data_IF_173076596168
#
_entry.id   IF_173076596168
#
_cell.length_a   1.000
_cell.length_b   1.000
_cell.length_c   1.000
_cell.angle_alpha   90.00
_cell.angle_beta   90.00
_cell.angle_gamma   90.00
#
_symmetry.space_group_name_H-M   'P 1'
#
loop_
_entity.id
_entity.type
_entity.pdbx_description
1 polymer ?
#
# COMPACT_ATOMS: atom_id res chain seq x y z
N UNK A 1 15.38 -2.69 17.59
CA UNK A 1 17.58 -2.44 18.04
C UNK A 1 17.10 -2.00 17.06
N UNK A 2 17.42 -1.10 16.35
CA UNK A 2 17.09 -0.71 14.66
C UNK A 2 18.82 -0.10 14.67
N UNK A 3 19.49 -1.17 14.19
CA UNK A 3 20.87 -1.65 13.34
C UNK A 3 20.19 -1.06 11.87
N UNK A 4 20.76 0.55 11.70
CA UNK A 4 20.63 0.58 10.56
C UNK A 4 21.84 0.56 9.75
N UNK A 5 20.94 -0.25 9.07
CA UNK A 5 21.74 -0.97 8.13
C UNK A 5 22.67 0.23 7.10
N UNK A 6 24.26 -0.54 7.36
CA UNK A 6 25.16 0.67 7.00
C UNK A 6 24.57 0.83 5.40
N UNK A 7 24.51 0.03 4.29
CA UNK A 7 23.61 0.43 3.38
C UNK A 7 22.74 1.37 3.07
N UNK A 8 22.01 1.95 3.98
CA UNK A 8 20.91 2.50 4.00
C UNK A 8 21.65 3.91 4.42
N UNK A 9 22.46 3.78 5.33
CA UNK A 9 23.88 5.31 5.73
C UNK A 9 24.52 5.58 5.00
N UNK A 10 24.87 4.76 3.89
CA UNK A 10 25.65 5.00 2.77
C UNK A 10 24.68 5.96 1.42
N UNK A 11 23.72 5.13 1.43
CA UNK A 11 22.34 5.99 0.18
C UNK A 11 21.76 7.09 0.79
N UNK A 12 21.90 7.14 2.21
CA UNK A 12 21.64 8.50 3.13
C UNK A 12 22.90 9.65 2.20
N UNK A 13 24.19 8.92 2.66
CA UNK A 13 25.33 9.81 2.38
C UNK A 13 25.27 10.10 0.57
N UNK A 14 25.22 9.06 -0.15
CA UNK A 14 25.43 9.37 -1.23
C UNK A 14 23.95 10.59 -2.16
N UNK A 15 22.90 10.45 -1.11
CA UNK A 15 22.48 11.85 -1.61
C UNK A 15 22.62 13.03 -1.01
N UNK A 16 23.26 13.28 0.28
CA UNK A 16 23.46 14.42 0.61
C UNK A 16 25.05 15.03 -0.07
N UNK A 17 25.34 14.15 -0.74
CA UNK A 17 26.75 14.96 -1.82
C UNK A 17 26.51 15.13 -3.32
N UNK A 18 25.03 14.34 -3.88
CA UNK A 18 24.91 14.61 -4.88
C UNK A 18 23.61 14.63 -5.11
N UNK A 19 22.75 15.18 -3.91
CA UNK A 19 20.99 15.45 -4.29
C UNK A 19 20.35 14.28 -4.93
N UNK A 20 21.33 12.57 -4.78
CA UNK A 20 20.48 11.44 -5.66
C UNK A 20 20.86 10.56 -4.86
N UNK A 21 20.05 9.26 -4.50
CA UNK A 21 20.71 7.95 -4.92
C UNK A 21 20.19 6.79 -5.68
N UNK A 22 21.32 5.79 -5.84
CA UNK A 22 21.09 4.51 -6.37
C UNK A 22 20.25 3.52 -5.65
N UNK A 23 19.96 2.94 -6.28
CA UNK A 23 18.98 1.75 -5.53
C UNK A 23 20.58 0.63 -5.66
N UNK A 24 21.35 0.81 -6.47
CA UNK A 24 22.61 -0.56 -6.57
C UNK A 24 23.85 -0.16 -5.61
N UNK A 25 23.84 -1.77 -4.39
CA UNK A 25 24.97 -1.20 -3.80
C UNK A 25 26.18 -1.20 -4.84
N UNK A 26 26.89 -0.03 -3.64
CA UNK A 26 28.33 -0.21 -3.94
C UNK A 26 29.12 -1.19 -4.25
N UNK A 27 30.78 -1.26 -5.43
CA UNK A 27 31.02 -2.37 -5.34
C UNK A 27 31.61 -2.74 -3.83
N UNK A 28 31.85 -2.02 -3.28
CA UNK A 28 32.29 -2.43 -1.70
C UNK A 28 31.17 -3.09 -0.55
N UNK A 29 30.16 -2.34 -1.00
CA UNK A 29 28.99 -3.15 0.48
C UNK A 29 28.53 -4.55 -0.63
N UNK A 30 28.47 -4.79 -1.91
CA UNK A 30 28.26 -5.54 -2.51
C UNK A 30 29.02 -7.28 -1.78
N UNK A 31 30.01 -7.40 -1.58
CA UNK A 31 31.12 -8.22 -1.23
C UNK A 31 30.54 -8.42 0.22
N UNK A 32 30.25 -7.19 1.22
CA UNK A 32 29.82 -6.97 2.43
C UNK A 32 28.11 -8.10 2.60
N UNK A 33 27.26 -7.51 1.39
CA UNK A 33 26.11 -8.00 1.98
C UNK A 33 25.80 -9.09 1.62
N UNK A 34 26.48 -9.77 0.93
CA UNK A 34 25.50 -11.30 0.43
C UNK A 34 24.53 -10.97 -0.22
N UNK A 35 23.87 -12.52 -0.35
CA UNK A 35 22.79 -12.40 -1.13
C UNK A 35 21.47 -11.15 0.01
N UNK A 36 21.86 -10.78 0.82
CA UNK A 36 20.99 -10.12 1.40
C UNK A 36 20.93 -8.81 0.86
N UNK A 37 19.46 -8.95 0.26
CA UNK A 37 18.82 -7.98 -0.59
C UNK A 37 17.74 -7.59 -0.37
N UNK A 38 18.85 -5.73 -0.04
CA UNK A 38 17.53 -4.93 0.73
C UNK A 38 16.59 -4.85 -0.50
N UNK A 39 15.40 -4.73 -0.71
CA UNK A 39 14.44 -4.51 -1.93
C UNK A 39 14.09 -3.09 -2.19
N UNK A 40 14.12 -2.59 -3.32
CA UNK A 40 14.23 -1.06 -3.33
C UNK A 40 12.98 -0.45 -2.35
N UNK A 41 11.45 -1.27 -2.50
CA UNK A 41 10.67 -0.86 -1.42
C UNK A 41 10.94 -0.32 -0.09
N UNK A 42 11.71 -2.01 0.51
CA UNK A 42 12.33 -1.52 1.54
C UNK A 42 13.47 -0.65 1.73
N UNK A 43 14.40 -0.58 0.34
CA UNK A 43 15.56 0.62 0.65
C UNK A 43 14.48 2.08 0.86
N UNK A 44 14.09 1.98 -0.30
CA UNK A 44 13.46 3.43 -0.10
C UNK A 44 12.33 4.15 1.49
N UNK A 45 11.44 2.87 2.04
CA UNK A 45 10.57 2.97 3.19
C UNK A 45 12.14 3.18 4.75
N UNK A 46 13.23 2.86 4.20
CA UNK A 46 14.03 2.95 5.29
C UNK A 46 14.73 4.14 5.60
N UNK A 47 15.36 5.05 3.66
CA UNK A 47 15.80 6.12 3.64
C UNK A 47 14.37 7.65 4.19
N UNK A 48 13.39 6.85 3.78
CA UNK A 48 12.22 8.04 4.18
C UNK A 48 12.14 7.89 5.83
N UNK A 49 12.58 6.78 6.90
CA UNK A 49 12.36 7.14 8.38
C UNK A 49 13.61 7.45 8.75
N UNK A 50 15.07 7.64 8.26
CA UNK A 50 16.00 7.99 7.89
C UNK A 50 16.05 9.91 7.91
N UNK A 51 15.81 9.69 6.64
CA UNK A 51 15.36 11.34 6.72
C UNK A 51 14.40 11.92 7.46
N UNK A 52 13.82 11.44 7.87
CA UNK A 52 12.57 11.57 9.31
C UNK A 52 13.36 12.17 10.51
N UNK A 53 13.97 10.87 10.85
CA UNK A 53 14.91 10.78 12.20
C UNK A 53 15.87 12.13 12.11
N UNK A 54 16.78 11.98 10.65
CA UNK A 54 17.38 13.43 11.05
C UNK A 54 17.11 14.49 10.49
N UNK A 55 15.82 14.99 10.38
CA UNK A 55 15.24 16.53 9.75
C UNK A 55 16.04 16.15 8.52
N UNK A 56 15.44 15.46 7.33
CA UNK A 56 16.26 16.25 6.36
C UNK A 56 14.93 15.99 5.11
N UNK A 57 13.97 17.09 4.74
CA UNK A 57 12.73 16.81 4.18
C UNK A 57 13.13 16.37 3.10
N UNK A 58 13.55 16.72 2.19
CA UNK A 58 14.05 16.64 0.76
C UNK A 58 14.46 14.93 0.49
N UNK A 59 15.21 14.63 1.36
CA UNK A 59 15.52 13.14 1.42
C UNK A 59 13.95 12.17 1.78
N UNK A 60 13.16 12.67 2.51
CA UNK A 60 11.36 12.22 2.61
C UNK A 60 11.02 12.43 1.23
N UNK A 61 10.95 13.23 0.75
CA UNK A 61 9.94 14.06 -0.50
C UNK A 61 10.93 12.92 -1.62
N UNK A 62 12.25 12.98 -1.99
CA UNK A 62 12.69 12.09 -3.10
C UNK A 62 12.41 10.18 -2.52
N UNK A 63 12.38 10.18 -1.73
CA UNK A 63 12.52 8.56 -1.02
C UNK A 63 11.25 8.23 -1.20
N UNK A 64 9.85 9.14 -0.93
CA UNK A 64 8.53 8.89 -0.92
C UNK A 64 8.34 8.65 -2.68
N UNK A 65 9.00 9.85 -3.66
CA UNK A 65 9.02 9.73 -5.22
C UNK A 65 9.38 8.27 -5.66
N UNK A 66 10.12 7.78 -5.28
CA UNK A 66 10.98 6.46 -5.86
C UNK A 66 10.22 5.63 -5.02
N UNK A 67 9.72 5.50 -4.18
CA UNK A 67 8.48 4.37 -3.60
C UNK A 67 7.47 4.45 -4.50
N UNK A 68 6.98 5.97 -4.79
CA UNK A 68 5.89 5.50 -5.70
C UNK A 68 5.65 5.24 -7.04
N UNK A 69 7.51 5.22 -7.68
CA UNK A 69 7.63 5.30 -8.74
C UNK A 69 7.83 3.80 -9.18
N UNK A 70 8.34 3.25 -7.74
CA UNK A 70 8.98 1.48 -8.17
C UNK A 70 7.12 0.91 -8.21
N UNK A 71 6.31 1.55 -7.30
CA UNK A 71 4.90 1.03 -7.67
C UNK A 71 4.21 0.97 -9.19
N UNK A 72 4.91 1.88 -9.75
CA UNK A 72 3.92 1.86 -11.16
C UNK A 72 4.69 1.25 -12.48
N UNK A 73 5.98 0.53 -12.22
CA UNK A 73 6.71 -0.55 -13.37
C UNK A 73 8.10 -0.73 -13.20
N UNK A 74 7.74 -1.97 -12.98
CA UNK A 74 6.89 -3.23 -12.94
C UNK A 74 7.05 -3.63 -11.27
N UNK A 75 5.75 -4.00 -10.85
CA UNK A 75 5.35 -3.80 -9.57
C UNK A 75 5.46 -5.36 -8.48
N UNK A 76 6.16 -5.03 -8.39
CA UNK A 76 6.45 -6.41 -7.27
C UNK A 76 5.59 -6.55 -5.97
N UNK A 77 4.39 -7.23 -5.91
CA UNK A 77 3.87 -7.25 -4.79
C UNK A 77 4.97 -7.59 -3.28
N UNK A 78 5.74 -8.89 -3.80
CA UNK A 78 6.73 -9.12 -2.72
C UNK A 78 7.72 -8.14 -1.78
N UNK A 79 8.46 -7.53 -2.64
CA UNK A 79 9.08 -6.50 -2.06
C UNK A 79 7.82 -5.62 -1.41
N UNK A 80 6.70 -5.10 -2.16
CA UNK A 80 6.10 -4.20 -1.44
C UNK A 80 6.05 -4.68 0.45
N UNK A 81 4.94 -5.53 0.04
CA UNK A 81 4.70 -6.53 1.25
C UNK A 81 5.85 -6.80 2.42
N UNK A 82 6.60 -6.96 1.89
CA UNK A 82 8.22 -6.75 3.09
C UNK A 82 8.57 -5.58 3.35
N UNK A 83 8.37 -4.53 2.83
CA UNK A 83 8.51 -3.05 3.18
C UNK A 83 7.71 -2.59 3.89
N UNK A 84 6.05 -3.35 4.10
CA UNK A 84 5.02 -2.78 5.00
C UNK A 84 5.64 -2.90 6.58
N UNK A 85 5.91 -3.44 7.27
CA UNK A 85 6.66 -3.42 8.71
C UNK A 85 7.82 -2.06 8.55
N UNK A 86 8.64 -1.84 7.83
CA UNK A 86 9.34 -0.57 8.42
C UNK A 86 8.84 0.48 8.61
N UNK A 87 7.58 0.41 7.39
CA UNK A 87 6.55 1.82 7.23
C UNK A 87 6.00 1.88 8.55
N UNK A 88 5.30 0.98 8.99
CA UNK A 88 4.18 0.77 10.32
C UNK A 88 5.06 0.82 11.18
N UNK A 89 6.19 0.08 12.04
CA UNK A 89 6.68 -0.37 12.90
C UNK A 89 7.74 0.83 13.03
N UNK A 90 8.07 1.57 12.23
CA UNK A 90 9.37 2.55 12.72
C UNK A 90 8.94 3.72 14.07
N UNK A 91 9.49 3.84 14.92
CA UNK A 91 9.27 4.47 15.74
C UNK A 91 9.20 6.15 16.01
N UNK A 92 9.73 5.98 14.48
CA UNK A 92 10.30 7.61 14.47
C UNK A 92 9.65 8.12 13.44
N UNK A 93 8.86 7.47 12.44
CA UNK A 93 7.84 8.08 11.32
C UNK A 93 7.00 9.41 11.87
N UNK A 94 7.02 10.41 12.32
CA UNK A 94 6.52 11.53 12.93
C UNK A 94 5.09 12.27 11.91
N UNK A 95 6.32 11.65 10.55
CA UNK A 95 5.21 11.72 9.04
C UNK A 95 4.47 10.81 9.05
N UNK A 96 3.37 10.79 8.59
CA UNK A 96 2.52 9.41 8.01
C UNK A 96 2.38 10.14 6.62
N UNK A 97 3.06 10.73 5.31
CA UNK A 97 2.93 10.69 3.87
C UNK A 97 3.52 9.58 3.52
N UNK A 98 4.39 8.72 4.01
CA UNK A 98 4.46 7.18 3.53
C UNK A 98 3.18 6.08 3.74
N UNK A 99 3.20 5.97 5.17
CA UNK A 99 2.10 5.47 5.52
C UNK A 99 0.82 5.60 4.41
N UNK A 100 0.01 6.76 4.35
CA UNK A 100 -0.64 7.23 3.95
C UNK A 100 -0.53 6.80 1.87
N UNK A 101 0.58 7.06 1.44
CA UNK A 101 0.83 6.36 0.15
C UNK A 101 1.48 4.88 -0.13
N UNK A 102 1.82 4.08 1.21
CA UNK A 102 1.46 2.68 0.77
C UNK A 102 0.14 1.98 0.57
N UNK A 103 -0.77 2.71 1.95
CA UNK A 103 -2.27 2.54 2.01
C UNK A 103 -2.72 2.92 0.57
N UNK A 104 -2.67 3.87 0.11
CA UNK A 104 -3.06 4.54 -1.03
C UNK A 104 -2.54 3.28 -2.81
N UNK A 105 -1.26 3.15 -2.71
CA UNK A 105 -0.55 1.63 -3.32
C UNK A 105 -1.73 0.09 -3.14
N UNK A 106 -1.91 0.19 -2.03
CA UNK A 106 -2.67 -1.17 -1.81
C UNK A 106 -3.88 -1.03 -2.68
N UNK A 107 -4.67 -0.04 -2.23
CA UNK A 107 -5.84 0.20 -2.46
C UNK A 107 -5.62 0.24 -4.25
N UNK A 108 -5.40 0.95 -5.25
CA UNK A 108 -5.09 1.00 -6.86
C UNK A 108 -4.11 0.22 -7.56
N UNK A 109 -3.26 -0.34 -7.01
CA UNK A 109 -2.41 -1.74 -7.24
C UNK A 109 -2.72 -2.80 -7.45
N UNK A 110 -2.85 -2.90 -5.63
CA UNK A 110 -2.69 -4.44 -5.29
C UNK A 110 -4.13 -5.14 -5.00
N UNK A 111 -5.36 -4.39 -4.98
CA UNK A 111 -6.42 -4.55 -4.96
C UNK A 111 -6.83 -5.73 -6.21
N UNK A 112 -6.39 -5.45 -7.08
CA UNK A 112 -6.37 -5.77 -8.31
C UNK A 112 -6.08 -7.56 -8.06
N UNK A 113 -4.73 -7.27 -7.69
CA UNK A 113 -4.07 -8.62 -7.56
C UNK A 113 -4.40 -9.84 -6.28
N UNK A 114 -5.48 -9.00 -5.57
CA UNK A 114 -5.83 -9.93 -4.08
C UNK A 114 -6.42 -10.83 -4.88
N UNK A 115 -6.90 -11.45 -6.35
CA UNK A 115 -7.23 -13.00 -6.91
C UNK A 115 -6.16 -13.88 -6.54
N UNK A 116 -4.91 -13.69 -6.86
CA UNK A 116 -3.63 -14.38 -6.53
C UNK A 116 -3.56 -14.77 -5.68
N UNK A 117 -3.87 -16.14 -5.17
CA UNK A 117 -3.42 -16.77 -3.38
C UNK A 117 -2.04 -16.32 -3.39
N UNK A 118 -1.66 -16.51 -3.78
CA UNK A 118 -0.21 -16.32 -3.27
C UNK A 118 0.26 -14.89 -2.53
N UNK A 119 -0.33 -13.90 -3.47
CA UNK A 119 -0.45 -12.22 -2.96
C UNK A 119 -1.15 -12.21 -1.98
N UNK A 120 -2.48 -13.19 -1.76
CA UNK A 120 -3.37 -13.00 -0.71
C UNK A 120 -2.40 -13.64 0.59
N UNK A 121 -1.84 -14.64 0.71
CA UNK A 121 -1.51 -14.68 1.83
C UNK A 121 -0.39 -13.91 2.48
N UNK A 122 0.67 -13.32 1.14
CA UNK A 122 1.45 -12.17 2.10
C UNK A 122 0.33 -10.94 2.67
N UNK A 123 -0.62 -10.45 1.82
CA UNK A 123 -1.73 -9.70 2.43
C UNK A 123 -1.79 -9.83 3.92
N UNK A 124 -2.17 -11.47 3.92
CA UNK A 124 -2.89 -11.68 5.43
C UNK A 124 -2.23 -11.90 6.43
N UNK A 125 -0.50 -12.29 6.27
CA UNK A 125 0.44 -12.51 6.81
C UNK A 125 0.92 -10.66 7.42
N UNK A 126 0.89 -9.63 6.57
CA UNK A 126 1.14 -8.84 6.89
C UNK A 126 0.13 -8.15 7.51
N UNK A 127 -0.99 -7.99 7.15
CA UNK A 127 -2.66 -8.19 8.12
C UNK A 127 -2.30 -8.50 9.35
N UNK A 128 -1.90 -9.58 9.74
CA UNK A 128 -1.66 -10.31 10.63
C UNK A 128 -0.23 -8.85 12.20
N UNK A 129 0.85 -9.17 10.86
CA UNK A 129 1.84 -8.17 11.37
C UNK A 129 1.51 -6.75 12.14
N UNK A 130 0.82 -6.04 11.21
CA UNK A 130 0.71 -4.56 11.01
C UNK A 130 -0.53 -4.54 11.05
N UNK A 131 -1.66 -4.45 12.05
CA UNK A 131 -3.11 -4.04 11.72
C UNK A 131 -3.26 -2.68 11.73
N UNK A 132 -2.22 -1.34 11.77
CA UNK A 132 -2.01 -0.11 11.56
C UNK A 132 -2.27 -0.01 10.09
N UNK A 133 -1.55 -0.65 9.06
CA UNK A 133 -1.37 -0.45 7.71
C UNK A 133 -3.55 -0.99 7.27
N UNK A 134 -3.71 -1.93 7.92
CA UNK A 134 -5.48 -2.76 7.31
C UNK A 134 -5.96 -1.52 7.91
N UNK A 135 -6.19 -0.78 9.25
CA UNK A 135 -6.66 0.72 9.60
C UNK A 135 -6.70 1.61 8.69
N UNK A 136 -5.00 2.09 8.33
CA UNK A 136 -5.14 3.21 7.09
C UNK A 136 -5.84 2.96 5.85
N UNK A 137 -5.64 1.37 5.24
CA UNK A 137 -5.88 1.35 4.14
C UNK A 137 -7.63 1.23 4.26
N UNK A 138 -8.50 0.85 5.54
CA UNK A 138 -9.70 0.53 5.58
C UNK A 138 -10.12 2.14 5.60
N UNK A 139 -9.40 3.22 6.23
CA UNK A 139 -9.82 4.31 6.22
C UNK A 139 -9.91 5.32 5.11
N UNK A 140 -8.64 4.92 3.88
CA UNK A 140 -8.70 5.96 3.06
C UNK A 140 -10.10 4.88 2.12
N UNK A 141 -10.25 3.52 2.05
CA UNK A 141 -11.51 3.06 1.63
C UNK A 141 -12.61 3.77 1.90
N UNK A 142 -12.99 4.00 3.24
CA UNK A 142 -13.93 4.54 3.81
C UNK A 142 -14.26 6.36 3.34
N UNK A 143 -13.56 6.92 3.41
CA UNK A 143 -13.35 8.24 2.90
C UNK A 143 -13.15 8.93 1.63
N UNK A 144 -12.63 8.04 0.49
CA UNK A 144 -12.67 7.92 -0.39
C UNK A 144 -13.77 7.74 -1.19
N UNK A 145 -15.15 8.14 -0.80
CA UNK A 145 -16.42 7.94 -1.66
C UNK A 145 -16.88 6.64 -2.58
N UNK A 146 -17.08 6.01 -1.13
CA UNK A 146 -17.78 4.70 -1.87
C UNK A 146 -19.06 5.53 -0.89
N UNK A 147 -19.95 5.99 -2.22
CA UNK A 147 -20.45 5.57 -3.15
C UNK A 147 -20.38 5.77 -4.27
N UNK A 148 -19.67 6.21 -5.39
CA UNK A 148 -19.84 6.21 -6.96
C UNK A 148 -20.22 5.22 -7.66
N UNK A 149 -21.22 4.72 -6.90
CA UNK A 149 -22.14 3.58 -8.16
C UNK A 149 -23.13 4.54 -9.05
N UNK A 150 -22.29 5.11 -10.51
CA UNK A 150 -22.80 5.19 -10.94
C UNK A 150 -23.74 4.06 -11.36
N UNK A 151 -25.21 4.32 -11.31
CA UNK A 151 -26.29 3.48 -11.75
C UNK A 151 -26.19 3.67 -12.95
N UNK A 152 -26.06 2.60 -13.93
CA UNK A 152 -26.25 3.10 -15.44
C UNK A 152 -27.49 3.66 -15.85
N UNK A 153 -28.26 3.59 -15.42
CA UNK A 153 -29.81 4.23 -15.89
C UNK A 153 -30.17 5.54 -14.75
N UNK A 154 -29.24 6.06 -13.64
CA UNK A 154 -29.83 7.41 -13.05
C UNK A 154 -28.40 8.65 -13.01
N UNK A 155 -28.98 9.51 -13.98
CA UNK A 155 -28.02 10.44 -14.11
C UNK A 155 -28.38 11.11 -12.79
N UNK A 156 -28.49 11.50 -11.69
CA UNK A 156 -28.40 12.29 -10.46
C UNK A 156 -27.39 11.55 -9.53
N UNK A 157 -26.55 12.83 -9.48
CA UNK A 157 -25.64 13.03 -7.91
C UNK A 157 -26.11 13.64 -6.69
N UNK A 158 -26.55 12.45 -5.89
CA UNK A 158 -26.60 13.14 -4.62
C UNK A 158 -25.73 13.04 -3.68
N UNK A 159 -25.37 13.94 -3.12
CA UNK A 159 -23.76 14.05 -2.12
C UNK A 159 -25.05 14.18 -0.59
N UNK A 160 -25.72 12.65 -0.11
CA UNK A 160 -25.99 12.31 1.42
C UNK A 160 -26.76 11.53 1.50
N UNK A 161 -26.18 11.18 2.80
CA UNK A 161 -27.12 10.04 3.18
C UNK A 161 -27.38 8.26 2.41
N UNK A 162 -26.68 7.29 3.22
CA UNK A 162 -27.02 6.16 2.25
C UNK A 162 -28.89 5.94 2.66
N UNK A 163 -29.32 5.77 1.55
CA UNK A 163 -31.28 5.28 1.45
C UNK A 163 -31.04 4.41 0.22
N UNK A 164 -30.79 3.20 0.69
CA UNK A 164 -31.00 2.26 -0.33
C UNK A 164 -32.91 1.91 -0.47
N UNK A 165 -33.18 2.73 -2.04
CA UNK A 165 -34.21 1.60 -2.61
C UNK A 165 -34.12 2.27 -3.62
N UNK A 166 -33.40 1.19 -4.75
CA UNK A 166 -33.70 1.04 -6.17
C UNK A 166 -34.95 0.48 -6.13
N UNK A 167 -35.84 1.14 -6.44
CA UNK A 167 -37.55 0.65 -6.77
C UNK A 167 -37.33 0.24 -8.50
N UNK A 168 -37.25 -0.97 -8.72
CA UNK A 168 -38.02 -1.55 -9.83
C UNK A 168 -38.74 -0.83 -10.78
N UNK A 169 -38.44 -0.19 -11.91
CA UNK A 169 -39.60 -0.45 -12.91
C UNK A 169 -38.99 -1.34 -14.13
N UNK A 170 -39.28 -2.33 -14.37
CA UNK A 170 -39.60 -3.03 -15.11
C UNK A 170 -38.45 -3.39 -16.54
N UNK A 171 -37.48 -4.29 -16.48
CA UNK A 171 -37.95 -4.93 -17.43
C UNK A 171 -36.82 -6.58 -16.80
N UNK A 172 -37.47 -7.22 -16.81
CA UNK A 172 -37.12 -9.12 -16.33
C UNK A 172 -35.74 -9.24 -17.82
N UNK A 173 -34.56 -9.22 -17.32
CA UNK A 173 -33.57 -10.31 -17.92
C UNK A 173 -32.77 -10.59 -17.45
N UNK A 174 -33.19 -12.23 -17.32
CA UNK A 174 -32.27 -13.31 -16.91
C UNK A 174 -31.36 -13.23 -17.44
N UNK A 175 -29.90 -13.46 -17.18
CA UNK A 175 -28.50 -14.37 -16.97
C UNK A 175 -28.13 -14.31 -15.98
N UNK A 176 -27.51 -15.75 -15.67
CA UNK A 176 -27.54 -16.68 -14.82
C UNK A 176 -26.51 -16.08 -13.37
N UNK A 177 -26.75 -15.87 -12.06
CA UNK A 177 -26.41 -16.25 -11.09
C UNK A 177 -26.20 -17.58 -10.76
N UNK A 178 -24.92 -18.45 -11.17
CA UNK A 178 -25.21 -20.23 -10.75
C UNK A 178 -24.50 -19.96 -9.13
N UNK A 179 -25.07 -20.31 -8.74
CA UNK A 179 -25.10 -21.02 -7.44
C UNK A 179 -24.17 -19.96 -6.14
N UNK A 180 -24.82 -19.27 -4.68
CA UNK A 180 -24.54 -20.00 -3.76
C UNK A 180 -26.34 -20.04 -2.99
N UNK A 181 -27.27 -21.05 -2.62
CA UNK A 181 -28.20 -21.68 -1.95
C UNK A 181 -27.39 -21.59 -0.64
N UNK A 182 -28.48 -20.47 0.65
CA UNK A 182 -27.97 -20.74 1.94
C UNK A 182 -29.64 -20.54 2.51
N UNK A 183 -30.55 -21.14 2.73
CA UNK A 183 -31.76 -21.07 3.71
C UNK A 183 -31.43 -21.02 5.18
N UNK A 184 -32.05 -20.29 5.71
CA UNK A 184 -32.51 -19.80 6.76
C UNK A 184 -34.35 -19.74 6.85
N UNK A 185 -34.94 -20.57 7.00
CA UNK A 185 -36.26 -20.56 7.68
C UNK A 185 -36.25 -21.53 8.76
N UNK A 186 -36.92 -21.30 9.87
CA UNK A 186 -38.34 -19.97 10.22
C UNK A 186 -38.27 -19.48 11.52
N UNK A 187 -39.26 -18.76 11.65
CA UNK A 187 -39.90 -18.26 13.18
C UNK A 187 -40.53 -18.83 13.64
N UNK A 188 -40.54 -18.92 14.74
CA UNK A 188 -42.14 -19.48 15.82
C UNK A 188 -41.48 -18.44 16.40
#
# INVERSE_FOLDING_TARGET
>A
MWDESAFVVEKMLDYLYTGDYSEAPSDKLQKKLGNSTIYGFQLHAQLFTIGDKYCIPLLCEIATTKYFDKAQNPFNSSDYFESIPDIFFSPLNHNNTLKMLAARIMKDTVGSHLNNPLVRSKYDDVAAQSPGFVKEVLDICLTSHILTWTCDNCDHFDTGKIRMDCGNRGKKKLYPFSKYKVSWSSRS
#
